data_IF_399585962625
#
_entry.id   IF_399585962625
#
_cell.length_a   1.000
_cell.length_b   1.000
_cell.length_c   1.000
_cell.angle_alpha   90.00
_cell.angle_beta   90.00
_cell.angle_gamma   90.00
#
_symmetry.space_group_name_H-M   'P 1'
#
loop_
_entity.id
_entity.type
_entity.pdbx_description
1 polymer ?
#
# COMPACT_ATOMS: atom_id res chain seq x y z
N UNK A 1 8.73 37.12 71.55
CA UNK A 1 7.26 37.62 71.17
C UNK A 1 6.55 37.11 69.41
N UNK A 2 6.29 36.31 69.82
CA UNK A 2 5.80 35.97 68.13
C UNK A 2 4.68 35.91 67.92
N UNK A 3 4.11 37.27 67.09
CA UNK A 3 2.88 37.39 66.86
C UNK A 3 2.27 36.59 65.71
N UNK A 4 1.40 35.70 66.40
CA UNK A 4 0.93 34.98 65.35
C UNK A 4 -0.35 35.36 64.88
N UNK A 5 0.12 35.95 63.33
CA UNK A 5 -0.94 36.60 62.30
C UNK A 5 -1.59 35.36 61.89
N UNK A 6 -2.58 35.26 62.28
CA UNK A 6 -4.00 34.71 61.40
C UNK A 6 -3.86 34.78 60.60
N UNK A 7 -3.42 33.95 59.52
CA UNK A 7 -3.55 33.56 58.23
C UNK A 7 -5.22 33.63 57.75
N UNK A 8 -5.67 34.90 56.62
CA UNK A 8 -6.72 34.61 56.27
C UNK A 8 -7.53 33.37 55.46
N UNK A 9 -7.99 32.45 56.17
CA UNK A 9 -8.15 31.42 54.85
C UNK A 9 -9.46 32.35 54.01
N UNK A 10 -8.97 31.07 52.79
CA UNK A 10 -9.52 31.41 51.36
C UNK A 10 -11.28 31.31 52.30
N UNK A 11 -12.21 32.12 51.35
CA UNK A 11 -13.36 32.08 51.48
C UNK A 11 -14.25 30.40 50.61
N UNK A 12 -15.09 30.59 51.26
CA UNK A 12 -16.12 28.88 50.74
C UNK A 12 -16.12 29.94 49.23
N UNK A 13 -16.54 31.14 48.39
CA UNK A 13 -16.45 31.42 47.13
C UNK A 13 -15.70 31.29 46.77
N UNK A 14 -14.45 31.73 47.25
CA UNK A 14 -13.32 31.59 45.87
C UNK A 14 -12.72 30.59 45.83
N UNK A 15 -12.86 29.54 46.94
CA UNK A 15 -12.66 28.29 46.77
C UNK A 15 -13.44 27.40 45.35
N UNK A 16 -14.95 27.74 45.29
CA UNK A 16 -16.04 27.16 44.44
C UNK A 16 -15.48 27.87 42.97
N UNK A 17 -15.12 28.90 42.80
CA UNK A 17 -14.75 30.23 41.71
C UNK A 17 -12.89 29.35 41.44
N UNK A 18 -12.24 28.64 42.14
CA UNK A 18 -10.92 28.33 41.95
C UNK A 18 -11.39 26.72 41.31
N UNK A 19 -12.50 26.07 42.04
CA UNK A 19 -12.70 25.02 41.22
C UNK A 19 -13.08 24.64 40.00
N UNK A 20 -14.27 26.39 39.86
CA UNK A 20 -14.44 26.14 38.33
C UNK A 20 -13.63 26.52 37.42
N UNK A 21 -12.75 27.72 37.50
CA UNK A 21 -11.71 27.83 36.56
C UNK A 21 -10.64 26.48 36.33
N UNK A 22 -10.43 25.53 37.37
CA UNK A 22 -9.32 24.75 37.37
C UNK A 22 -10.24 23.55 36.31
N UNK A 23 -11.71 23.20 36.64
CA UNK A 23 -12.34 22.07 35.75
C UNK A 23 -12.86 22.25 34.39
N UNK A 24 -12.79 23.84 34.36
CA UNK A 24 -12.47 24.74 32.55
C UNK A 24 -11.03 24.00 31.97
N UNK A 25 -9.96 24.65 33.07
CA UNK A 25 -8.65 24.25 32.40
C UNK A 25 -8.43 22.57 32.17
N UNK A 26 -8.51 21.99 33.04
CA UNK A 26 -8.62 20.51 32.59
C UNK A 26 -9.36 20.03 31.64
N UNK A 27 -10.60 20.58 31.15
CA UNK A 27 -11.34 19.99 30.10
C UNK A 27 -10.81 20.57 29.03
N UNK A 28 -9.82 21.55 28.80
CA UNK A 28 -9.02 22.05 27.96
C UNK A 28 -7.82 21.01 26.88
N UNK A 29 -7.41 20.62 28.52
CA UNK A 29 -6.04 19.87 28.69
C UNK A 29 -6.20 18.56 28.22
N UNK A 30 -7.47 18.45 28.85
CA UNK A 30 -7.87 16.46 27.82
C UNK A 30 -8.45 16.61 26.27
N UNK A 31 -9.02 17.57 26.15
CA UNK A 31 -9.42 17.68 24.63
C UNK A 31 -7.73 17.90 24.00
N UNK A 32 -6.93 18.54 24.59
CA UNK A 32 -5.97 18.90 23.91
C UNK A 32 -5.08 17.42 23.74
N UNK A 33 -4.87 16.93 24.44
CA UNK A 33 -4.08 15.52 24.72
C UNK A 33 -4.89 13.97 24.00
N UNK A 34 -6.14 13.79 24.02
CA UNK A 34 -7.03 13.63 22.81
C UNK A 34 -6.58 13.54 21.76
N UNK A 35 -6.41 15.33 21.49
CA UNK A 35 -6.36 15.01 20.27
C UNK A 35 -4.54 14.40 19.68
N UNK A 36 -3.50 14.88 20.60
CA UNK A 36 -2.46 14.18 20.41
C UNK A 36 -2.56 12.95 20.58
N UNK A 37 -3.30 12.34 20.91
CA UNK A 37 -3.32 10.52 20.81
C UNK A 37 -3.34 10.19 19.60
N UNK A 38 -4.89 11.04 19.06
CA UNK A 38 -5.47 10.31 17.85
C UNK A 38 -4.36 10.75 16.92
N UNK A 39 -3.33 12.11 16.72
CA UNK A 39 -2.79 12.40 15.58
C UNK A 39 -1.56 11.30 15.52
N UNK A 40 -1.07 11.07 16.84
CA UNK A 40 -0.04 9.92 16.88
C UNK A 40 -0.09 8.55 16.33
N UNK A 41 -1.21 7.97 16.65
CA UNK A 41 -2.10 6.96 16.50
C UNK A 41 -2.37 7.10 14.59
N UNK A 42 -3.44 7.69 13.87
CA UNK A 42 -3.15 8.13 12.72
C UNK A 42 -1.69 8.49 11.87
N UNK A 43 -0.77 8.96 12.17
CA UNK A 43 0.66 9.38 12.07
C UNK A 43 1.25 7.55 11.95
N UNK A 44 1.07 6.73 13.03
CA UNK A 44 1.80 5.58 13.21
C UNK A 44 1.30 4.48 11.48
N UNK A 45 -0.36 4.83 12.09
CA UNK A 45 -1.00 4.08 10.73
C UNK A 45 -0.64 4.29 9.62
N UNK A 46 -0.01 5.34 9.22
CA UNK A 46 0.40 6.13 7.85
C UNK A 46 1.54 5.11 7.68
N UNK A 47 2.63 5.48 8.69
CA UNK A 47 3.88 4.71 8.84
C UNK A 47 3.90 3.14 8.29
N UNK A 48 3.00 2.54 8.71
CA UNK A 48 2.48 1.24 8.41
C UNK A 48 2.50 0.79 7.13
N UNK A 49 1.39 1.75 6.60
CA UNK A 49 1.06 1.74 5.45
C UNK A 49 2.17 2.04 4.27
N UNK A 50 3.37 2.84 4.38
CA UNK A 50 4.03 3.38 3.75
C UNK A 50 5.52 2.20 3.73
N UNK A 51 5.72 1.43 5.12
CA UNK A 51 6.60 0.33 5.10
C UNK A 51 6.09 -0.69 4.42
N UNK A 52 4.68 -1.03 4.05
CA UNK A 52 4.34 -2.20 3.60
C UNK A 52 3.91 -1.72 2.29
N UNK A 53 3.76 -0.90 2.02
CA UNK A 53 3.41 -0.46 0.25
C UNK A 53 5.07 -0.39 -0.38
N UNK A 54 6.34 -0.22 0.61
CA UNK A 54 7.43 0.39 0.11
C UNK A 54 8.30 -1.34 -0.18
N UNK A 55 8.10 -2.39 0.64
CA UNK A 55 8.33 -3.57 0.49
C UNK A 55 7.29 -4.16 -0.47
N UNK A 56 6.07 -3.92 -0.87
CA UNK A 56 5.35 -4.58 -2.04
C UNK A 56 6.14 -4.49 -3.16
N UNK A 57 6.27 -2.84 -3.42
CA UNK A 57 7.31 -2.26 -4.47
C UNK A 57 8.68 -2.46 -4.99
N UNK A 58 9.24 -2.39 -3.83
CA UNK A 58 10.72 -3.10 -3.55
C UNK A 58 10.79 -4.64 -4.51
N UNK A 59 9.81 -5.30 -3.96
CA UNK A 59 9.59 -6.72 -4.32
C UNK A 59 9.26 -6.76 -5.55
N UNK A 60 7.92 -5.94 -6.17
CA UNK A 60 7.61 -6.27 -7.70
C UNK A 60 8.95 -5.96 -8.31
N UNK A 61 9.15 -4.94 -7.94
CA UNK A 61 10.99 -3.77 -8.76
C UNK A 61 11.88 -5.42 -8.89
N UNK A 62 11.84 -5.53 -7.66
CA UNK A 62 12.99 -6.75 -7.86
C UNK A 62 12.39 -8.22 -8.87
N UNK A 63 11.36 -8.62 -9.23
CA UNK A 63 11.23 -9.28 -10.04
C UNK A 63 10.80 -8.80 -11.38
N UNK A 64 10.66 -8.03 -11.36
CA UNK A 64 10.75 -6.98 -12.83
C UNK A 64 12.42 -6.83 -13.38
N UNK A 65 13.17 -6.92 -12.36
CA UNK A 65 14.88 -7.01 -13.15
C UNK A 65 15.33 -8.09 -12.96
N UNK A 66 14.70 -8.78 -12.36
CA UNK A 66 15.45 -10.33 -12.74
C UNK A 66 14.41 -10.94 -13.83
N UNK A 67 12.78 -10.62 -14.41
CA UNK A 67 12.57 -11.55 -15.12
C UNK A 67 12.62 -10.19 -16.41
N UNK A 68 11.88 -11.15 -17.66
CA UNK A 68 11.00 -9.98 -18.67
C UNK A 68 9.53 -10.64 -18.46
N UNK A 69 8.81 -9.65 -19.09
CA UNK A 69 7.06 -9.72 -18.87
C UNK A 69 7.32 -10.88 -20.18
N UNK A 70 5.89 -11.80 -19.84
CA UNK A 70 6.19 -12.90 -20.52
C UNK A 70 4.69 -12.55 -21.26
N UNK A 71 4.98 -11.79 -22.21
CA UNK A 71 3.83 -11.64 -23.40
C UNK A 71 2.87 -12.99 -23.49
N UNK A 72 2.98 -13.84 -23.66
CA UNK A 72 2.90 -15.07 -24.16
C UNK A 72 1.35 -15.67 -23.21
N UNK A 73 1.33 -15.37 -21.74
CA UNK A 73 0.88 -15.68 -20.81
C UNK A 73 -0.15 -14.77 -19.75
N UNK A 74 0.64 -13.32 -20.39
CA UNK A 74 0.23 -11.79 -19.90
C UNK A 74 -1.57 -11.66 -20.57
N UNK A 75 -1.30 -12.51 -21.73
CA UNK A 75 -2.51 -11.97 -22.98
C UNK A 75 -3.12 -13.22 -23.54
N UNK A 76 -2.45 -14.24 -23.34
CA UNK A 76 -3.14 -15.25 -24.46
C UNK A 76 -4.57 -16.49 -23.42
N UNK A 77 -4.35 -15.60 -22.05
CA UNK A 77 -5.33 -16.43 -21.37
C UNK A 77 -7.18 -16.92 -21.68
N UNK A 78 -6.98 -16.02 -22.39
CA UNK A 78 -8.71 -16.00 -22.79
C UNK A 78 -8.86 -15.98 -24.63
N UNK A 79 -9.06 -16.69 -25.53
CA UNK A 79 -9.08 -16.73 -26.98
C UNK A 79 -9.90 -15.38 -27.34
N UNK A 80 -8.81 -14.18 -26.94
CA UNK A 80 -8.99 -12.54 -27.56
C UNK A 80 -8.29 -12.25 -28.46
N UNK A 81 -8.93 -11.50 -29.67
CA UNK A 81 -8.09 -11.58 -30.83
C UNK A 81 -7.59 -10.25 -30.29
N UNK A 82 -5.77 -10.10 -30.80
CA UNK A 82 -4.65 -9.87 -30.98
C UNK A 82 -4.91 -7.71 -31.13
N UNK A 83 -5.82 -7.47 -31.74
CA UNK A 83 -6.56 -6.32 -31.97
C UNK A 83 -6.91 -5.35 -30.46
N UNK A 84 -7.07 -5.80 -29.24
CA UNK A 84 -7.97 -4.96 -27.88
C UNK A 84 -7.26 -5.14 -26.86
N UNK A 85 -5.92 -5.12 -26.91
CA UNK A 85 -4.80 -5.10 -25.90
C UNK A 85 -4.22 -4.00 -25.35
N UNK A 86 -5.61 -3.19 -25.36
CA UNK A 86 -5.69 -1.62 -24.41
C UNK A 86 -6.06 -2.21 -22.63
N UNK A 87 -5.47 -2.91 -22.09
CA UNK A 87 -6.52 -3.35 -20.62
C UNK A 87 -5.19 -3.30 -19.65
N UNK A 88 -5.84 -3.09 -18.53
CA UNK A 88 -5.25 -2.85 -17.11
C UNK A 88 -5.06 -4.74 -16.81
N UNK A 89 -4.25 -5.36 -16.69
CA UNK A 89 -4.35 -6.41 -16.20
C UNK A 89 -4.18 -6.29 -14.45
N UNK A 90 -4.74 -7.68 -14.06
CA UNK A 90 -4.77 -7.70 -12.37
C UNK A 90 -3.36 -8.74 -12.20
N UNK A 91 -3.20 -9.50 -12.70
CA UNK A 91 -1.68 -10.14 -12.79
C UNK A 91 -0.89 -9.84 -13.86
N UNK A 92 0.44 -10.36 -13.60
CA UNK A 92 1.64 -10.03 -14.57
C UNK A 92 2.30 -11.49 -14.61
N UNK A 93 3.22 -11.67 -15.88
CA UNK A 93 3.43 -13.13 -15.73
C UNK A 93 5.33 -13.01 -15.74
N UNK A 94 5.78 -13.02 -15.60
CA UNK A 94 7.52 -12.78 -15.61
C UNK A 94 8.23 -13.78 -16.06
N UNK A 95 9.13 -13.81 -16.79
CA UNK A 95 9.62 -15.05 -16.87
C UNK A 95 11.31 -14.74 -16.56
N UNK A 96 12.09 -15.55 -15.76
CA UNK A 96 13.43 -15.56 -15.51
C UNK A 96 14.48 -15.15 -16.82
N UNK A 97 15.51 -14.71 -16.43
CA UNK A 97 16.13 -13.96 -17.81
C UNK A 97 17.04 -14.88 -18.64
N UNK A 98 17.25 -16.33 -17.83
CA UNK A 98 17.35 -17.45 -17.94
C UNK A 98 16.60 -18.97 -18.44
N UNK A 99 15.08 -18.31 -18.64
CA UNK A 99 14.01 -19.17 -19.28
C UNK A 99 13.62 -20.03 -17.94
N UNK A 100 14.04 -20.61 -16.81
CA UNK A 100 13.87 -21.49 -16.28
C UNK A 100 12.71 -21.25 -15.41
N UNK A 101 12.35 -20.32 -14.65
CA UNK A 101 11.86 -19.72 -13.55
C UNK A 101 10.56 -18.39 -14.06
N UNK A 102 9.42 -18.91 -13.76
CA UNK A 102 8.12 -18.13 -13.81
C UNK A 102 7.45 -17.43 -12.53
N UNK A 103 7.45 -16.03 -12.64
CA UNK A 103 6.99 -15.56 -11.80
C UNK A 103 5.87 -14.89 -11.90
N UNK A 104 4.66 -15.33 -11.24
CA UNK A 104 3.14 -14.31 -11.46
C UNK A 104 3.09 -13.18 -10.19
N UNK A 105 2.55 -12.13 -10.17
CA UNK A 105 2.26 -11.25 -9.42
C UNK A 105 1.01 -10.99 -9.88
N UNK A 106 0.26 -11.32 -9.13
CA UNK A 106 -1.53 -10.86 -9.20
C UNK A 106 -1.98 -10.56 -7.68
N UNK A 107 -3.20 -9.90 -7.89
CA UNK A 107 -4.12 -9.69 -6.76
C UNK A 107 -5.69 -11.00 -6.60
N UNK A 108 -5.29 -11.41 -5.37
CA UNK A 108 -5.65 -12.23 -4.66
C UNK A 108 -7.15 -11.49 -3.56
N UNK A 109 -8.02 -12.28 -3.41
CA UNK A 109 -9.11 -11.54 -2.62
C UNK A 109 -8.98 -12.18 -1.27
N UNK A 110 -9.18 -11.49 -0.42
CA UNK A 110 -9.33 -11.31 0.82
C UNK A 110 -9.84 -12.25 1.49
N UNK A 111 -9.13 -13.40 2.15
CA UNK A 111 -10.46 -14.56 2.44
C UNK A 111 -11.00 -14.03 3.90
N UNK A 112 -10.85 -12.67 4.50
CA UNK A 112 -11.15 -12.69 5.71
C UNK A 112 -12.31 -11.31 5.63
N UNK A 113 -13.20 -11.06 5.90
CA UNK A 113 -14.96 -10.26 6.29
C UNK A 113 -14.43 -8.86 5.54
N UNK A 114 -13.52 -8.17 5.54
CA UNK A 114 -13.33 -7.21 4.93
C UNK A 114 -12.97 -7.43 3.43
N UNK A 115 -13.89 -6.90 2.14
CA UNK A 115 -13.79 -6.72 1.14
C UNK A 115 -12.29 -5.88 0.76
N UNK A 116 -11.23 -6.81 0.16
CA UNK A 116 -10.02 -6.29 -0.27
C UNK A 116 -9.19 -7.14 -0.61
N UNK A 117 -8.04 -6.78 -0.95
CA UNK A 117 -7.36 -7.51 -2.57
C UNK A 117 -6.13 -7.26 -1.15
N UNK A 118 -5.15 -8.58 -1.17
CA UNK A 118 -3.92 -9.11 -1.26
C UNK A 118 -3.56 -8.91 -2.69
N UNK A 119 -1.76 -8.81 -2.60
CA UNK A 119 -0.75 -9.31 -3.36
C UNK A 119 0.27 -10.43 -3.49
N UNK A 120 -0.04 -11.20 -4.32
CA UNK A 120 0.77 -12.43 -4.39
C UNK A 120 1.49 -12.56 -5.50
N UNK A 121 2.82 -13.18 -5.07
CA UNK A 121 3.63 -13.30 -5.75
C UNK A 121 4.01 -15.00 -5.83
N UNK A 122 4.18 -15.67 -6.66
CA UNK A 122 4.04 -16.93 -6.95
C UNK A 122 5.47 -17.16 -7.68
N UNK A 123 6.14 -17.95 -7.70
CA UNK A 123 7.52 -18.13 -8.31
C UNK A 123 7.19 -19.85 -8.81
N UNK A 124 6.48 -20.41 -9.75
CA UNK A 124 7.34 -21.27 -10.48
C UNK A 124 6.17 -22.07 -9.67
N UNK A 125 7.05 -23.88 -9.02
CA UNK A 125 5.92 -24.26 -7.87
C UNK A 125 6.67 -24.03 -6.36
N UNK A 126 6.83 -22.87 -6.29
CA UNK A 126 7.18 -22.09 -5.14
C UNK A 126 5.67 -21.74 -4.18
N UNK A 127 5.78 -22.19 -2.57
CA UNK A 127 4.57 -21.38 -2.46
C UNK A 127 4.50 -20.31 -2.80
N UNK A 128 3.58 -19.57 -2.90
CA UNK A 128 2.71 -18.00 -2.94
C UNK A 128 3.29 -17.46 -1.70
N UNK A 129 3.66 -16.23 -2.00
CA UNK A 129 3.99 -14.75 -1.05
C UNK A 129 3.14 -14.09 -0.67
N UNK A 130 2.08 -13.68 0.20
CA UNK A 130 1.34 -12.56 0.25
C UNK A 130 2.38 -11.81 0.44
N UNK A 131 2.89 -10.51 -0.28
CA UNK A 131 3.58 -9.27 -0.18
C UNK A 131 2.84 -8.12 1.25
N UNK A 132 1.91 -8.08 0.77
CA UNK A 132 1.17 -7.01 1.98
C UNK A 132 0.89 -7.49 3.68
N UNK A 133 0.95 -6.54 4.39
CA UNK A 133 0.17 -6.85 5.85
C UNK A 133 -0.96 -6.93 5.92
N UNK A 134 -1.35 -7.60 6.88
CA UNK A 134 -3.04 -8.28 7.53
C UNK A 134 -3.65 -6.30 7.51
N UNK A 135 -2.96 -5.51 8.32
CA UNK A 135 -3.21 -4.19 8.46
C UNK A 135 -3.52 -3.50 7.19
N UNK A 136 -2.98 -3.60 6.33
CA UNK A 136 -3.04 -2.75 4.73
C UNK A 136 -4.26 -3.70 3.62
N UNK A 137 -5.32 -2.69 3.47
CA UNK A 137 -6.16 -3.17 2.06
C UNK A 137 -5.44 -2.51 1.49
N UNK A 138 -5.52 -3.27 0.01
CA UNK A 138 -5.49 -2.87 -1.38
C UNK A 138 -6.70 -2.83 -1.93
N UNK A 139 -7.05 -1.28 -2.52
CA UNK A 139 -8.23 -1.29 -3.20
C UNK A 139 -8.49 -1.76 -4.48
N UNK A 140 -7.05 -1.11 -5.28
CA UNK A 140 -6.79 -1.64 -6.63
C UNK A 140 -5.18 -1.96 -7.28
N UNK A 141 -5.08 -3.41 -8.04
CA UNK A 141 -4.15 -2.69 -8.24
C UNK A 141 -4.01 -3.32 -9.81
N UNK A 142 -3.49 -2.95 -10.43
CA UNK A 142 -3.38 -2.87 -11.62
C UNK A 142 -2.28 -2.73 -12.56
N UNK A 143 -1.72 -3.35 -13.21
CA UNK A 143 -0.50 -3.50 -13.84
C UNK A 143 -0.75 -3.21 -15.75
N UNK A 144 0.05 -2.51 -16.21
CA UNK A 144 0.19 -2.26 -17.69
C UNK A 144 1.58 -2.34 -18.29
N UNK A 145 1.56 -3.67 -19.24
CA UNK A 145 2.84 -3.92 -20.21
C UNK A 145 2.92 -2.89 -21.42
N UNK A 146 3.63 -2.11 -22.07
CA UNK A 146 4.09 -1.56 -23.51
C UNK A 146 5.17 -1.61 -23.71
N UNK A 147 5.19 -2.08 -25.42
CA UNK A 147 3.95 -2.80 -26.18
C UNK A 147 3.48 -3.26 -25.53
N UNK A 148 2.08 -3.57 -26.79
CA UNK A 148 0.95 -4.42 -25.97
C UNK A 148 1.01 -6.22 -26.86
N UNK A 149 1.64 -5.76 -27.68
CA UNK A 149 2.62 -6.79 -28.53
C UNK A 149 4.05 -7.37 -28.49
N UNK A 150 4.19 -8.45 -28.20
CA UNK A 150 5.75 -8.97 -28.40
C UNK A 150 6.62 -8.08 -29.19
N UNK A 151 7.63 -7.54 -28.25
CA UNK A 151 8.70 -7.12 -29.25
C UNK A 151 9.28 -8.02 -29.83
N UNK A 152 9.57 -8.93 -29.02
CA UNK A 152 10.43 -9.77 -29.38
C UNK A 152 10.50 -11.06 -30.11
N UNK A 153 8.95 -10.70 -30.92
CA UNK A 153 8.47 -11.79 -31.57
C UNK A 153 9.02 -11.85 -32.90
N UNK A 154 9.42 -12.69 -34.48
CA UNK A 154 10.05 -12.30 -35.48
C UNK A 154 8.71 -11.91 -36.34
N UNK A 155 7.74 -12.07 -36.07
CA UNK A 155 6.95 -11.34 -36.75
C UNK A 155 6.29 -9.40 -36.70
N UNK A 156 6.75 -9.14 -35.61
CA UNK A 156 6.64 -7.69 -34.69
C UNK A 156 8.07 -6.98 -34.77
N UNK A 157 9.42 -7.92 -34.95
CA UNK A 157 10.73 -7.60 -35.02
C UNK A 157 10.76 -6.14 -36.19
N UNK A 158 10.33 -6.15 -37.36
CA UNK A 158 10.43 -5.21 -38.16
C UNK A 158 9.22 -3.81 -38.00
N UNK A 159 8.54 -3.86 -37.42
CA UNK A 159 7.45 -2.80 -36.70
C UNK A 159 8.25 -1.73 -35.63
N UNK A 160 8.01 -0.91 -36.55
CA UNK A 160 8.82 0.65 -35.82
C UNK A 160 8.10 0.51 -34.54
N UNK A 161 6.85 0.87 -34.95
CA UNK A 161 5.36 0.84 -33.55
C UNK A 161 5.75 0.55 -32.23
N UNK A 162 7.03 -0.98 -32.51
CA UNK A 162 7.13 -2.20 -31.15
C UNK A 162 8.08 -1.89 -30.62
N UNK A 163 9.32 -1.55 -31.92
CA UNK A 163 10.64 -1.50 -31.04
C UNK A 163 10.62 -0.19 -30.34
N UNK A 164 10.25 0.07 -29.25
CA UNK A 164 10.74 0.97 -28.00
C UNK A 164 11.03 -0.05 -27.03
N UNK A 165 11.60 0.47 -26.10
CA UNK A 165 12.30 -0.10 -24.51
C UNK A 165 10.70 -0.67 -24.09
N UNK A 166 10.79 -1.77 -24.02
CA UNK A 166 9.23 -2.03 -23.03
C UNK A 166 9.22 -1.05 -21.65
N UNK A 167 8.42 -0.63 -21.12
CA UNK A 167 8.05 -0.74 -20.12
C UNK A 167 6.57 -0.85 -19.40
N UNK A 168 6.65 -1.39 -17.47
CA UNK A 168 5.44 -1.68 -17.39
C UNK A 168 4.98 -0.39 -16.16
N UNK A 169 3.90 -0.11 -16.20
CA UNK A 169 3.12 0.45 -15.37
C UNK A 169 2.35 -0.49 -14.26
N UNK A 170 2.73 -0.14 -13.06
CA UNK A 170 2.12 -0.67 -11.97
C UNK A 170 1.34 0.50 -11.05
N UNK A 171 0.29 0.59 -10.97
CA UNK A 171 -0.72 1.05 -9.87
C UNK A 171 -1.34 0.51 -9.20
N UNK A 172 -1.26 0.63 -7.94
CA UNK A 172 -1.85 0.22 -6.64
C UNK A 172 -2.66 1.27 -5.59
N UNK A 173 -3.69 1.11 -5.60
CA UNK A 173 -4.49 2.33 -4.18
C UNK A 173 -4.93 1.64 -3.24
#
# INVERSE_FOLDING_TARGET
MIKNTLKRGFTLVETLIALGIFAMFMSVLIGSYAGIVRSLKEANDYRVMYSDARRVFDTVVSEFREGMVDYGNVYYGNGCDLEHLSGSSDEIHLVSKDGSMFTTISKVEKKEKDSGWDIQVSKGLAKEVILNSPEVNVKAFQVFAYPHLDPYDQKNVFKDSYQFQPFVLVKAT
#
